data_IF_623386854324
#
_entry.id   IF_623386854324
#
_cell.length_a   1.000
_cell.length_b   1.000
_cell.length_c   1.000
_cell.angle_alpha   90.00
_cell.angle_beta   90.00
_cell.angle_gamma   90.00
#
_symmetry.space_group_name_H-M   'P 1'
#
loop_
_entity.id
_entity.type
_entity.pdbx_description
1 polymer ?
#
# COMPACT_ATOMS: atom_id res chain seq x y z
N UNK A 1 -7.72 -0.85 4.19
CA UNK A 1 -7.92 0.14 3.68
C UNK A 1 -9.42 0.49 3.46
N UNK A 2 -9.97 1.58 4.22
CA UNK A 2 -11.83 1.71 4.04
C UNK A 2 -11.05 2.99 2.87
N UNK A 3 -12.11 3.34 2.22
CA UNK A 3 -12.28 4.64 1.92
C UNK A 3 -13.22 6.20 2.95
N UNK A 4 -12.77 7.10 2.95
CA UNK A 4 -13.33 8.21 3.71
C UNK A 4 -14.36 8.31 4.02
N UNK A 5 -15.67 8.02 2.73
CA UNK A 5 -16.65 7.72 2.92
C UNK A 5 -17.41 6.60 3.80
N UNK A 6 -16.46 5.07 4.30
CA UNK A 6 -16.78 4.22 4.61
C UNK A 6 -17.40 3.11 3.65
N UNK A 7 -17.69 4.02 2.70
CA UNK A 7 -18.41 2.85 1.83
C UNK A 7 -17.46 1.67 0.69
N UNK A 8 -16.42 2.33 0.61
CA UNK A 8 -15.45 0.80 -0.27
C UNK A 8 -14.22 0.13 1.25
N UNK A 9 -14.14 -1.07 1.15
CA UNK A 9 -13.24 -1.81 1.46
C UNK A 9 -11.83 -2.31 0.50
N UNK A 10 -10.75 -1.81 0.36
CA UNK A 10 -9.80 -2.46 -0.25
C UNK A 10 -8.66 -2.88 0.66
N UNK A 11 -8.35 -4.70 -0.22
CA UNK A 11 -7.74 -5.42 0.34
C UNK A 11 -6.34 -5.92 -0.40
N UNK A 12 -5.33 -6.35 0.02
CA UNK A 12 -4.06 -6.58 -0.62
C UNK A 12 -4.75 -8.30 -1.00
N UNK A 13 -4.56 -8.83 -1.67
CA UNK A 13 -4.65 -10.29 -1.60
C UNK A 13 -3.29 -11.11 -1.94
N UNK A 14 -2.85 -11.82 -1.29
CA UNK A 14 -1.68 -13.18 -1.75
C UNK A 14 -2.36 -14.39 -2.20
N UNK A 15 -2.05 -14.65 -3.33
CA UNK A 15 -2.15 -16.10 -3.97
C UNK A 15 -0.78 -16.85 -3.52
N UNK A 16 -0.88 -17.88 -2.35
CA UNK A 16 0.10 -18.81 -2.00
C UNK A 16 0.09 -20.28 -3.00
N UNK A 17 -0.61 -19.97 -4.16
CA UNK A 17 -0.36 -21.17 -4.93
C UNK A 17 0.37 -21.13 -6.18
N UNK A 18 1.25 -22.19 -6.21
CA UNK A 18 2.22 -22.78 -7.84
C UNK A 18 1.58 -22.19 -9.26
N UNK A 19 0.62 -22.31 -9.25
CA UNK A 19 -0.14 -22.12 -10.72
C UNK A 19 -1.33 -20.57 -10.22
N UNK A 20 -0.91 -19.54 -11.29
CA UNK A 20 -1.11 -17.97 -11.50
C UNK A 20 -1.66 -17.46 -10.06
N UNK A 21 -0.44 -17.38 -9.31
CA UNK A 21 0.04 -16.22 -8.46
C UNK A 21 -1.01 -14.65 -8.94
N UNK A 22 -2.19 -14.66 -8.40
CA UNK A 22 -2.34 -13.47 -8.90
C UNK A 22 -2.70 -12.13 -7.19
N UNK A 23 -2.00 -11.47 -7.57
CA UNK A 23 -1.01 -10.78 -6.53
C UNK A 23 -2.22 -9.50 -7.17
N UNK A 24 -3.02 -9.01 -5.97
CA UNK A 24 -4.21 -8.37 -6.39
C UNK A 24 -4.69 -7.39 -5.52
N UNK A 25 -5.06 -5.91 -6.06
CA UNK A 25 -6.23 -5.01 -5.04
C UNK A 25 -7.01 -5.27 -5.02
N UNK A 26 -8.16 -5.82 -4.13
CA UNK A 26 -9.21 -6.42 -4.44
C UNK A 26 -10.16 -5.12 -3.60
N UNK A 27 -11.91 -4.86 -4.23
CA UNK A 27 -12.60 -3.67 -4.16
C UNK A 27 -14.15 -4.55 -3.75
N UNK A 28 -14.80 -4.35 -1.92
CA UNK A 28 -15.38 -3.96 -1.80
C UNK A 28 -16.54 -3.62 -1.90
N UNK A 29 -18.04 -3.19 -2.09
CA UNK A 29 -18.97 -2.52 -1.44
C UNK A 29 -19.39 -2.47 -0.21
N UNK A 30 -19.21 -1.15 0.76
CA UNK A 30 -20.15 -1.81 2.06
C UNK A 30 -21.64 -1.09 2.10
N UNK A 31 -22.41 -1.81 2.29
CA UNK A 31 -23.70 -0.96 2.09
C UNK A 31 -23.64 -0.22 3.23
N UNK A 32 -23.16 -0.18 4.70
CA UNK A 32 -23.42 0.53 5.78
C UNK A 32 -22.53 0.86 5.38
N UNK A 33 -21.99 2.37 5.48
CA UNK A 33 -20.71 3.06 5.78
C UNK A 33 -20.05 2.87 7.58
N UNK A 34 -18.42 1.83 6.82
CA UNK A 34 -17.31 1.53 8.49
C UNK A 34 -17.98 0.20 8.60
N UNK A 35 -19.08 -0.26 8.28
CA UNK A 35 -19.35 -1.87 8.53
C UNK A 35 -19.08 -2.95 7.80
N UNK A 36 -18.47 -4.17 8.01
CA UNK A 36 -18.29 -5.29 7.44
C UNK A 36 -19.39 -6.28 6.99
N UNK A 37 -20.51 -5.50 7.85
CA UNK A 37 -21.55 -6.74 7.48
C UNK A 37 -22.26 -6.48 6.21
N UNK A 38 -22.42 -7.14 5.44
CA UNK A 38 -22.69 -7.22 4.31
C UNK A 38 -22.00 -6.77 2.83
N UNK A 39 -20.96 -6.94 3.25
CA UNK A 39 -19.69 -6.65 2.13
C UNK A 39 -19.88 -7.26 1.19
N UNK A 40 -19.52 -6.82 0.07
CA UNK A 40 -20.00 -7.38 -1.56
C UNK A 40 -18.60 -7.34 -2.70
N UNK A 41 -18.20 -8.61 -2.94
CA UNK A 41 -17.37 -8.11 -3.94
C UNK A 41 -17.42 -7.01 -5.19
N UNK A 42 -17.20 -5.99 -5.07
CA UNK A 42 -17.30 -5.67 -6.15
C UNK A 42 -16.22 -5.65 -7.95
N UNK A 43 -14.82 -5.53 -7.40
CA UNK A 43 -13.45 -5.59 -8.65
C UNK A 43 -11.98 -5.93 -7.89
N UNK A 44 -11.38 -6.11 -8.86
CA UNK A 44 -10.21 -6.58 -8.56
C UNK A 44 -9.06 -5.90 -9.71
N UNK A 45 -8.07 -5.28 -9.11
CA UNK A 45 -6.73 -4.65 -9.64
C UNK A 45 -5.68 -5.62 -9.73
N UNK A 46 -5.05 -6.66 -10.90
CA UNK A 46 -3.92 -7.16 -11.12
C UNK A 46 -2.88 -6.26 -10.51
N UNK A 47 -2.37 -6.73 -9.98
CA UNK A 47 -0.79 -5.76 -10.08
C UNK A 47 0.15 -6.58 -11.17
N UNK A 48 0.70 -5.62 -11.72
CA UNK A 48 1.23 -6.11 -13.33
C UNK A 48 2.78 -6.27 -12.41
N UNK A 49 3.27 -7.69 -12.94
CA UNK A 49 4.45 -8.53 -12.60
C UNK A 49 5.24 -7.52 -13.15
N UNK A 50 5.86 -6.17 -13.22
CA UNK A 50 6.74 -5.77 -14.18
C UNK A 50 8.67 -6.07 -13.45
N UNK A 51 8.47 -6.95 -12.59
CA UNK A 51 9.85 -7.39 -12.39
C UNK A 51 9.51 -8.83 -11.74
N UNK A 52 10.73 -9.27 -12.20
CA UNK A 52 10.58 -11.13 -12.54
C UNK A 52 10.82 -11.73 -10.86
N UNK A 53 10.77 -10.97 -10.31
CA UNK A 53 10.85 -11.52 -8.50
C UNK A 53 9.30 -11.32 -8.27
N UNK A 54 8.82 -12.76 -7.15
CA UNK A 54 7.66 -13.25 -6.43
C UNK A 54 7.29 -11.37 -5.78
N UNK A 55 6.29 -11.21 -6.40
CA UNK A 55 5.42 -10.12 -5.28
C UNK A 55 5.02 -10.28 -4.40
N UNK A 56 5.31 -9.48 -3.25
CA UNK A 56 3.98 -9.87 -1.69
C UNK A 56 3.70 -8.69 -1.52
N UNK A 57 2.41 -8.05 -2.39
CA UNK A 57 1.57 -7.10 -2.10
C UNK A 57 1.13 -7.28 -0.40
N UNK A 58 1.63 -6.59 0.33
CA UNK A 58 0.95 -6.58 2.34
C UNK A 58 0.34 -5.50 2.35
N UNK A 59 0.15 -4.03 2.05
CA UNK A 59 -0.45 -3.06 2.27
C UNK A 59 -0.50 -2.29 1.16
N UNK A 60 -2.19 -1.69 0.87
CA UNK A 60 -2.38 -1.03 0.24
C UNK A 60 -2.80 0.43 0.79
N UNK A 61 -2.74 1.75 0.50
CA UNK A 61 -3.22 3.05 0.99
C UNK A 61 -3.96 3.54 -0.19
N UNK A 62 -4.68 4.69 -0.44
CA UNK A 62 -5.50 5.40 -1.27
C UNK A 62 -4.94 6.83 -0.79
N UNK A 63 -4.73 7.76 -1.96
CA UNK A 63 -4.45 9.18 -1.90
C UNK A 63 -6.20 9.59 -1.16
N UNK A 64 -6.33 10.30 -0.41
CA UNK A 64 -7.96 10.80 -0.31
C UNK A 64 -8.81 11.30 -1.09
N UNK A 65 -8.23 11.43 -2.31
CA UNK A 65 -9.30 12.01 -3.51
C UNK A 65 -9.24 10.51 -4.31
N UNK A 66 -9.14 9.18 -3.92
CA UNK A 66 -9.04 7.89 -4.66
C UNK A 66 -8.17 7.86 -6.16
N UNK A 67 -7.32 9.25 -6.43
CA UNK A 67 -6.70 8.97 -7.89
C UNK A 67 -5.60 8.45 -7.95
N UNK A 68 -5.03 8.14 -6.50
CA UNK A 68 -3.50 7.30 -6.44
C UNK A 68 -3.46 6.67 -5.96
N UNK A 69 -2.96 5.28 -5.88
CA UNK A 69 -3.11 3.98 -4.96
C UNK A 69 -1.61 3.33 -4.92
N UNK A 70 -1.33 3.41 -3.61
CA UNK A 70 -0.02 2.87 -2.97
C UNK A 70 0.27 1.16 -2.44
N UNK A 71 1.22 0.76 -3.06
CA UNK A 71 0.96 -0.84 -2.88
C UNK A 71 2.41 -0.90 -2.16
N UNK A 72 2.18 -1.39 -0.61
CA UNK A 72 3.66 -1.76 -0.73
C UNK A 72 3.91 -3.13 -0.76
N UNK A 73 5.13 -3.72 -1.72
CA UNK A 73 5.37 -4.84 -2.18
C UNK A 73 6.90 -5.46 -1.56
N UNK A 74 6.45 -6.75 -0.13
CA UNK A 74 7.83 -7.22 0.70
C UNK A 74 8.57 -7.76 -0.15
N UNK A 75 8.56 -8.46 -1.59
CA UNK A 75 9.34 -9.08 -2.28
C UNK A 75 9.11 -8.38 -3.71
N UNK A 76 10.08 -7.27 -4.11
CA UNK A 76 11.47 -6.57 -3.99
C UNK A 76 11.52 -5.62 -2.52
N UNK A 77 10.75 -5.46 -1.81
CA UNK A 77 11.09 -4.31 -0.70
C UNK A 77 10.58 -2.93 -1.36
N UNK A 78 9.75 -2.59 -2.23
CA UNK A 78 9.20 -1.16 -2.95
C UNK A 78 8.20 -0.92 -2.77
N UNK A 79 7.78 0.45 -3.22
CA UNK A 79 6.44 0.91 -2.89
C UNK A 79 6.44 0.82 -4.46
N UNK A 80 4.82 0.93 -4.52
CA UNK A 80 4.50 1.06 -5.94
C UNK A 80 3.25 2.38 -5.88
N UNK A 81 3.16 3.17 -6.90
CA UNK A 81 2.20 3.68 -6.93
C UNK A 81 1.58 3.70 -8.61
N UNK A 82 0.49 3.38 -8.51
CA UNK A 82 -0.78 3.74 -9.53
C UNK A 82 -1.56 4.69 -9.38
N UNK A 83 -1.88 5.20 -10.84
CA UNK A 83 -2.45 6.47 -10.96
C UNK A 83 -4.02 5.97 -11.55
N UNK A 84 -4.89 6.55 -11.62
CA UNK A 84 -6.26 6.35 -12.19
C UNK A 84 -6.87 7.90 -12.70
N UNK A 85 -7.63 7.24 -13.41
CA UNK A 85 -8.28 8.27 -14.15
C UNK A 85 -9.90 8.60 -13.40
N UNK A 86 -10.38 7.80 -13.15
CA UNK A 86 -11.77 7.51 -12.02
C UNK A 86 -11.47 7.13 -10.83
N UNK A 87 -12.00 7.99 -10.17
CA UNK A 87 -11.39 8.20 -8.23
C UNK A 87 -11.90 6.65 -7.76
N UNK A 88 -11.31 5.88 -7.24
CA UNK A 88 -11.69 4.93 -6.01
C UNK A 88 -12.06 3.17 -7.46
N UNK A 89 -11.92 3.65 -8.95
CA UNK A 89 -11.94 2.85 -9.97
C UNK A 89 -10.91 2.04 -10.29
N UNK A 90 -11.10 0.45 -9.91
CA UNK A 90 -9.76 -0.06 -9.84
C UNK A 90 -9.37 -0.52 -11.45
N UNK A 91 -10.34 -0.61 -11.96
CA UNK A 91 -10.36 -0.67 -13.31
C UNK A 91 -9.94 0.54 -14.58
N UNK A 92 -9.62 1.56 -13.62
CA UNK A 92 -8.78 2.85 -14.39
C UNK A 92 -7.73 3.03 -13.77
N UNK A 93 -7.00 2.05 -13.08
CA UNK A 93 -5.86 2.27 -12.32
C UNK A 93 -4.48 1.93 -13.53
N UNK A 94 -3.94 2.78 -13.48
CA UNK A 94 -3.00 2.35 -15.13
C UNK A 94 -1.25 2.48 -14.58
N UNK A 95 -0.96 3.82 -15.14
CA UNK A 95 0.50 3.88 -15.41
C UNK A 95 1.11 3.54 -14.02
N UNK A 96 2.18 3.29 -13.47
CA UNK A 96 3.09 2.62 -12.78
C UNK A 96 4.32 3.33 -12.21
N UNK A 97 4.87 3.63 -11.17
CA UNK A 97 5.79 4.15 -10.43
C UNK A 97 6.28 3.37 -9.57
N UNK A 98 7.53 2.95 -9.27
CA UNK A 98 7.94 2.61 -8.03
C UNK A 98 8.93 3.12 -7.16
N UNK A 99 9.47 2.90 -6.43
CA UNK A 99 10.55 3.41 -5.73
C UNK A 99 12.01 2.43 -5.86
N UNK A 100 13.02 2.74 -5.97
CA UNK A 100 14.35 1.85 -5.52
C UNK A 100 13.87 0.95 -4.73
N UNK A 101 14.66 0.06 -4.12
CA UNK A 101 14.59 -0.79 -3.13
C UNK A 101 14.72 0.10 -1.52
N UNK A 102 13.92 -0.07 -0.63
CA UNK A 102 13.33 0.68 0.59
C UNK A 102 14.56 -0.08 1.56
N UNK A 103 15.09 0.87 1.72
CA UNK A 103 16.38 0.52 3.21
C UNK A 103 15.87 -0.14 3.70
N UNK A 104 16.03 -1.59 4.07
CA UNK A 104 15.34 -1.88 5.02
C UNK A 104 16.56 -2.59 5.70
N UNK A 105 16.76 -2.44 6.72
CA UNK A 105 17.50 -3.04 7.83
C UNK A 105 16.57 -3.93 8.32
N UNK A 106 15.67 -3.96 8.40
CA UNK A 106 14.51 -5.34 8.90
C UNK A 106 13.95 -5.88 7.59
N UNK A 107 13.60 -7.06 7.86
CA UNK A 107 12.73 -8.10 6.96
C UNK A 107 11.79 -7.93 6.49
N UNK A 108 11.54 -6.57 5.66
CA UNK A 108 9.88 -6.18 5.40
C UNK A 108 9.02 -5.45 6.45
N UNK A 109 7.92 -4.76 5.61
CA UNK A 109 7.04 -4.34 6.48
C UNK A 109 5.83 -4.59 6.10
N UNK A 110 4.62 -4.58 7.40
CA UNK A 110 3.44 -4.99 7.44
C UNK A 110 2.08 -4.24 6.78
N UNK A 111 2.65 -3.20 7.17
CA UNK A 111 1.25 -1.94 6.92
C UNK A 111 2.19 -0.23 7.01
N UNK A 112 1.28 0.50 5.68
CA UNK A 112 1.81 1.77 5.39
C UNK A 112 0.71 2.78 6.15
N UNK A 113 1.02 3.96 6.18
CA UNK A 113 -0.10 5.00 6.68
C UNK A 113 0.84 6.20 5.87
N UNK A 114 -0.03 7.05 4.95
CA UNK A 114 0.61 8.75 4.59
C UNK A 114 -0.31 9.64 5.28
N UNK A 115 0.76 10.57 5.46
CA UNK A 115 0.15 11.98 6.35
C UNK A 115 -0.55 12.36 5.39
N UNK A 116 -1.56 13.39 5.64
CA UNK A 116 -2.69 14.30 4.48
C UNK A 116 -2.04 15.04 3.84
N UNK A 117 -0.52 15.48 4.27
CA UNK A 117 -0.03 16.53 3.44
C UNK A 117 0.90 15.71 2.10
N UNK A 118 0.94 14.71 2.19
CA UNK A 118 1.62 13.21 1.49
C UNK A 118 3.26 13.60 1.28
N UNK A 119 3.98 14.39 2.12
CA UNK A 119 4.77 14.14 2.34
C UNK A 119 5.62 13.46 2.79
N UNK A 120 5.39 12.84 3.72
CA UNK A 120 5.53 11.67 5.02
C UNK A 120 5.03 9.96 4.57
N UNK A 121 5.46 9.22 4.46
CA UNK A 121 4.92 7.73 4.52
C UNK A 121 5.08 6.91 6.37
N UNK A 122 4.50 6.51 6.41
CA UNK A 122 5.06 5.44 7.74
C UNK A 122 4.68 4.28 7.67
N UNK A 123 6.03 3.70 8.07
CA UNK A 123 5.41 1.93 7.48
C UNK A 123 6.07 1.06 8.67
N UNK A 124 5.37 0.22 9.04
CA UNK A 124 5.38 -0.79 10.27
C UNK A 124 6.38 -1.87 9.95
N UNK A 125 7.79 -2.18 10.45
CA UNK A 125 8.83 -3.12 10.43
C UNK A 125 7.83 -4.58 11.01
N UNK A 126 8.16 -5.55 10.69
CA UNK A 126 7.74 -7.03 10.92
C UNK A 126 7.91 -7.28 11.99
N UNK A 127 10.14 -7.68 11.63
CA UNK A 127 10.76 -8.20 12.69
C UNK A 127 11.36 -7.51 13.82
N UNK A 128 11.36 -6.18 13.83
CA UNK A 128 11.88 -5.26 15.06
C UNK A 128 10.61 -4.37 16.03
N UNK A 129 9.33 -4.39 15.32
CA UNK A 129 8.11 -4.07 16.03
C UNK A 129 8.63 -2.61 16.24
N UNK A 130 8.84 -1.93 14.72
CA UNK A 130 9.66 -0.82 14.56
C UNK A 130 8.38 0.06 13.48
N UNK A 131 8.23 1.04 13.87
CA UNK A 131 7.85 2.07 12.58
C UNK A 131 9.07 3.40 12.22
N UNK A 132 8.59 3.10 11.09
CA UNK A 132 10.05 3.74 9.99
C UNK A 132 8.79 5.25 9.49
N UNK A 133 9.43 6.29 9.79
CA UNK A 133 9.37 7.41 8.41
C UNK A 133 9.95 7.73 7.68
N UNK A 134 9.27 8.04 6.35
CA UNK A 134 10.02 8.64 4.89
C UNK A 134 9.94 9.49 4.92
N UNK A 135 10.24 10.98 3.82
CA UNK A 135 10.01 11.44 3.49
C UNK A 135 10.23 11.70 2.32
N UNK A 136 8.98 12.33 1.35
CA UNK A 136 9.20 12.17 0.02
C UNK A 136 9.40 13.94 -0.37
N UNK A 137 10.49 13.88 -2.03
CA UNK A 137 10.66 15.36 -2.08
C UNK A 137 9.52 15.87 -3.06
N UNK A 138 8.29 15.33 -3.41
CA UNK A 138 7.16 15.98 -3.86
C UNK A 138 6.35 15.19 -3.08
N UNK A 139 4.78 16.01 -2.78
CA UNK A 139 3.96 15.44 -2.33
C UNK A 139 2.99 14.48 -3.11
N UNK A 140 2.68 13.50 -2.59
CA UNK A 140 2.40 12.12 -3.20
C UNK A 140 3.31 11.53 -4.09
N UNK A 141 4.30 12.21 -4.23
CA UNK A 141 5.17 11.08 -5.32
C UNK A 141 6.23 10.08 -4.19
N UNK A 142 6.68 9.62 -5.47
CA UNK A 142 7.47 7.94 -4.88
C UNK A 142 9.28 8.24 -5.20
N UNK A 143 9.45 9.55 -6.10
CA UNK A 143 10.49 10.35 -6.23
C UNK A 143 11.21 10.88 -5.27
N UNK A 144 12.74 10.28 -4.81
CA UNK A 144 13.29 10.92 -3.93
C UNK A 144 12.83 10.42 -2.17
N UNK A 145 11.91 9.50 -2.16
CA UNK A 145 11.84 8.83 -0.99
C UNK A 145 13.01 8.18 0.37
N UNK A 146 13.46 9.05 0.96
CA UNK A 146 13.97 8.49 1.84
C UNK A 146 13.86 8.52 3.17
N UNK A 147 14.56 7.34 3.78
CA UNK A 147 14.34 7.30 5.23
C UNK A 147 15.23 8.40 5.74
N UNK A 148 14.25 8.97 6.87
CA UNK A 148 14.71 9.91 7.46
C UNK A 148 15.71 9.69 8.74
N UNK A 149 17.13 9.88 8.65
CA UNK A 149 17.86 9.36 9.89
C UNK A 149 17.51 10.03 11.18
N UNK A 150 16.37 10.90 11.45
CA UNK A 150 16.43 11.55 12.58
C UNK A 150 15.10 11.14 12.85
N UNK A 151 14.52 10.24 12.47
CA UNK A 151 12.98 9.90 12.65
C UNK A 151 13.14 8.63 13.73
N UNK A 152 13.05 8.75 15.20
CA UNK A 152 13.29 7.60 15.65
C UNK A 152 12.00 6.36 15.58
N UNK A 153 13.01 5.36 15.22
CA UNK A 153 12.44 4.00 15.50
C UNK A 153 11.58 4.27 17.06
N UNK A 154 10.34 3.91 17.43
CA UNK A 154 10.17 3.28 18.64
C UNK A 154 9.46 2.14 18.53
N UNK A 155 10.39 1.31 19.57
CA UNK A 155 10.04 0.11 19.68
C UNK A 155 8.84 -0.02 20.46
N UNK A 156 7.26 -0.73 19.74
CA UNK A 156 6.55 -1.13 20.57
C UNK A 156 6.29 -2.46 21.37
N UNK A 157 6.81 -1.95 22.44
CA UNK A 157 6.98 -3.14 23.54
C UNK A 157 5.50 -3.60 23.58
N UNK A 158 5.67 -4.98 23.53
CA UNK A 158 4.14 -5.76 23.75
C UNK A 158 3.81 -5.97 25.24
N UNK A 159 2.92 -5.10 26.06
CA UNK A 159 2.46 -5.48 26.88
C UNK A 159 2.15 -6.73 27.14
#
# INVERSE_FOLDING_TARGET
FISPDGTKLFTCNLSSGTFNQIDAVVRYNLPNAWSLQGATYNSRKLLSQTDTSSQLPVSVFFKPDGLSMFVYDQAPDRMYRYTAGTAWDLSSFGNQTKTNSLISTSTGFSGQFWHPDGVRCYLVGTSLATMYQYNTSSAWGLGGISHNAHDSTFSVSRQ
#
